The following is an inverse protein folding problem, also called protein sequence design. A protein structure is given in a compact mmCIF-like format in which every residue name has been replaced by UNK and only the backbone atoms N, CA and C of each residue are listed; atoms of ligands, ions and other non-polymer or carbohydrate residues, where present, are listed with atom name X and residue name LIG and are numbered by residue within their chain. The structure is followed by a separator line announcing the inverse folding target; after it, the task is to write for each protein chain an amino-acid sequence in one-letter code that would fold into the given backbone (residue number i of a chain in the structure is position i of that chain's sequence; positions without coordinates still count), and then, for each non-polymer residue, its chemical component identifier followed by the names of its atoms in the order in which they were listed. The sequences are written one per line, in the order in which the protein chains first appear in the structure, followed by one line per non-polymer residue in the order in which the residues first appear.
data_IF_422785238004
#
_entry.id   IF_422785238004
#
_cell.length_a   1.000
_cell.length_b   1.000
_cell.length_c   1.000
_cell.angle_alpha   90.00
_cell.angle_beta   90.00
_cell.angle_gamma   90.00
#
_symmetry.space_group_name_H-M   'P 1'
#
loop_
_entity.id
_entity.type
_entity.pdbx_description
1 polymer ?
#
# COMPACT_ATOMS: atom_id res chain seq x y z
N UNK A 1 -0.14 -6.29 -32.62
CA UNK A 1 0.44 -7.47 -32.50
C UNK A 1 1.04 -7.06 -30.80
N UNK A 2 -0.21 -7.21 -29.45
CA UNK A 2 0.79 -6.77 -28.18
C UNK A 2 0.22 -8.01 -28.09
N UNK A 3 1.84 -7.75 -27.69
CA UNK A 3 1.93 -9.06 -26.17
C UNK A 3 0.99 -9.13 -25.21
N UNK A 4 0.68 -10.19 -24.70
CA UNK A 4 0.10 -10.97 -23.60
C UNK A 4 -0.01 -10.05 -22.08
N UNK A 5 -1.23 -9.46 -22.38
CA UNK A 5 -1.59 -8.80 -20.70
C UNK A 5 -1.39 -9.69 -19.77
N UNK A 6 -0.38 -9.21 -19.03
CA UNK A 6 -0.10 -10.73 -17.91
C UNK A 6 -1.27 -10.94 -17.04
N UNK A 7 -0.43 -12.82 -16.35
CA UNK A 7 -1.44 -13.46 -16.28
C UNK A 7 -2.00 -12.66 -14.74
N UNK A 8 -3.55 -12.89 -14.45
CA UNK A 8 -3.86 -11.95 -13.18
C UNK A 8 -4.50 -13.10 -12.65
N UNK A 9 -3.59 -13.54 -11.37
CA UNK A 9 -4.04 -14.93 -10.70
C UNK A 9 -4.41 -14.60 -9.39
N UNK A 10 -5.32 -15.12 -8.99
CA UNK A 10 -6.27 -14.66 -7.68
C UNK A 10 -5.78 -15.81 -6.84
N UNK A 11 -5.47 -15.76 -5.84
CA UNK A 11 -4.99 -16.94 -5.03
C UNK A 11 -5.95 -17.35 -4.32
N UNK A 12 -6.36 -18.58 -4.27
CA UNK A 12 -7.81 -19.47 -3.93
C UNK A 12 -7.80 -19.59 -2.67
N UNK A 13 -9.20 -18.89 -1.71
CA UNK A 13 -9.54 -18.66 -0.64
C UNK A 13 -8.46 -17.62 0.44
N UNK A 14 -7.88 -16.52 -0.70
CA UNK A 14 -7.13 -15.46 -0.12
C UNK A 14 -7.67 -14.21 -0.49
N UNK A 15 -7.68 -12.93 0.03
CA UNK A 15 -8.33 -12.14 -1.30
C UNK A 15 -7.22 -11.21 -1.59
N UNK A 16 -6.33 -12.09 -1.96
CA UNK A 16 -4.71 -11.21 -2.65
C UNK A 16 -5.60 -11.40 -4.70
N UNK A 17 -4.91 -10.67 -5.19
CA UNK A 17 -4.73 -11.08 -6.61
C UNK A 17 -3.04 -10.25 -7.21
N UNK A 18 -2.22 -11.43 -7.49
CA UNK A 18 -1.08 -11.24 -8.79
C UNK A 18 -1.46 -10.32 -9.60
N UNK A 19 -1.07 -9.33 -10.33
CA UNK A 19 -1.43 -8.66 -11.69
C UNK A 19 0.18 -7.63 -11.68
N UNK A 20 0.98 -8.00 -13.06
CA UNK A 20 1.74 -6.83 -13.56
C UNK A 20 2.38 -7.08 -12.83
N UNK A 21 3.17 -7.86 -12.45
CA UNK A 21 4.32 -8.31 -11.24
C UNK A 21 3.87 -8.10 -9.73
N UNK A 22 2.96 -7.55 -9.45
CA UNK A 22 2.41 -6.87 -8.10
C UNK A 22 1.71 -7.95 -7.68
N UNK A 23 1.68 -7.44 -6.05
CA UNK A 23 0.45 -8.35 -5.02
C UNK A 23 -0.42 -6.80 -4.79
N UNK A 24 -1.73 -7.40 -4.88
CA UNK A 24 -2.96 -6.57 -4.57
C UNK A 24 -3.55 -7.11 -3.21
N UNK A 25 -3.86 -6.56 -2.48
CA UNK A 25 -5.30 -6.85 -1.87
C UNK A 25 -6.78 -6.22 -1.90
N UNK A 26 -7.62 -7.39 -1.94
CA UNK A 26 -8.66 -7.26 -2.83
C UNK A 26 -10.19 -6.93 -1.51
N UNK A 27 -10.38 -5.95 -1.38
CA UNK A 27 -11.14 -5.46 -0.54
C UNK A 27 -12.59 -5.82 -0.47
N UNK A 28 -13.48 -6.06 0.19
CA UNK A 28 -14.92 -6.36 -0.17
C UNK A 28 -15.75 -6.17 -1.15
N UNK A 29 -15.78 -4.65 -1.46
CA UNK A 29 -16.01 -3.46 -2.02
C UNK A 29 -14.91 -3.98 -3.60
N UNK A 30 -14.49 -4.76 -4.20
CA UNK A 30 -13.44 -4.76 -5.19
C UNK A 30 -12.44 -4.05 -5.16
N UNK A 31 -11.98 -3.04 -4.41
CA UNK A 31 -11.21 -1.83 -4.60
C UNK A 31 -9.88 -3.02 -4.55
N UNK A 32 -8.79 -2.77 -4.86
CA UNK A 32 -7.16 -3.09 -5.08
C UNK A 32 -6.11 -1.93 -4.26
N UNK A 33 -5.64 -2.42 -3.26
CA UNK A 33 -4.57 -1.98 -2.64
C UNK A 33 -3.28 -2.52 -2.70
N UNK A 34 -2.11 -1.91 -3.08
CA UNK A 34 -0.59 -2.37 -3.39
C UNK A 34 -0.49 -2.85 -2.24
N UNK A 35 0.17 -4.49 -1.96
CA UNK A 35 0.55 -4.99 -0.71
C UNK A 35 2.30 -4.30 -0.53
N UNK A 36 2.46 -3.65 0.23
CA UNK A 36 4.01 -2.79 0.52
C UNK A 36 4.59 -3.85 1.47
N UNK A 37 5.89 -4.41 1.22
CA UNK A 37 6.45 -5.48 2.25
C UNK A 37 6.75 -4.46 3.42
N UNK A 38 6.93 -5.15 4.65
CA UNK A 38 7.21 -4.19 5.49
C UNK A 38 8.57 -3.59 5.91
N UNK A 39 9.70 -4.34 5.25
CA UNK A 39 10.92 -3.88 5.17
C UNK A 39 11.16 -2.41 4.14
N UNK A 40 9.94 -1.78 2.81
CA UNK A 40 10.09 -0.95 2.47
C UNK A 40 9.14 0.42 3.24
N UNK A 41 7.69 -0.31 3.69
CA UNK A 41 6.97 0.42 4.26
C UNK A 41 6.89 1.85 5.10
N UNK A 42 8.40 2.05 5.47
CA UNK A 42 9.12 3.16 6.48
C UNK A 42 9.37 4.30 5.21
N UNK A 43 9.94 3.70 4.35
CA UNK A 43 10.77 4.80 3.06
C UNK A 43 9.28 5.04 2.26
N UNK A 44 8.22 4.47 2.34
CA UNK A 44 7.21 4.43 1.65
C UNK A 44 6.37 5.83 2.80
N UNK A 45 6.55 5.56 3.73
CA UNK A 45 6.10 5.98 4.68
C UNK A 45 6.27 7.94 4.09
N UNK A 46 7.61 8.07 4.72
CA UNK A 46 8.71 9.45 4.69
C UNK A 46 8.31 10.03 2.91
N UNK A 47 8.62 9.11 1.82
CA UNK A 47 8.43 9.73 0.89
C UNK A 47 6.86 10.50 0.38
N UNK A 48 6.35 9.57 1.49
CA UNK A 48 4.20 9.99 1.43
C UNK A 48 4.33 11.24 1.68
N UNK A 49 5.02 11.72 3.43
CA UNK A 49 4.85 12.82 4.09
C UNK A 49 5.73 13.86 3.56
N UNK A 50 6.82 13.61 2.55
CA UNK A 50 8.00 14.70 2.11
C UNK A 50 7.03 15.55 1.36
N UNK A 51 6.37 14.49 -0.35
CA UNK A 51 5.46 14.77 -1.47
C UNK A 51 4.07 15.56 -0.76
N UNK A 52 3.87 15.43 0.57
CA UNK A 52 2.29 15.88 0.75
C UNK A 52 2.60 16.95 2.02
N UNK A 53 3.31 17.87 1.39
CA UNK A 53 4.19 19.47 2.45
C UNK A 53 3.80 18.96 3.86
N UNK A 54 4.82 17.76 4.20
CA UNK A 54 4.44 17.38 5.81
C UNK A 54 2.93 17.19 5.85
N UNK A 55 1.76 16.54 5.37
CA UNK A 55 0.95 15.89 5.83
C UNK A 55 0.75 15.10 7.02
N UNK A 56 0.29 16.10 8.34
CA UNK A 56 0.11 15.74 9.63
C UNK A 56 -0.72 14.04 9.97
N UNK A 57 0.05 13.44 11.01
CA UNK A 57 -0.36 11.68 11.06
C UNK A 57 -1.92 11.52 10.43
N UNK A 58 -2.70 11.90 10.71
CA UNK A 58 -4.07 11.51 9.80
C UNK A 58 -4.42 11.78 8.66
N UNK A 59 -3.67 12.65 8.17
CA UNK A 59 -3.87 13.04 6.54
C UNK A 59 -2.66 11.78 5.93
N UNK A 60 -1.56 11.66 6.48
CA UNK A 60 -0.82 10.64 5.89
C UNK A 60 -1.00 9.36 6.01
N UNK A 61 -2.19 8.57 7.16
CA UNK A 61 -2.64 7.61 6.72
C UNK A 61 -4.08 7.60 6.39
N UNK A 62 -4.45 8.55 6.12
CA UNK A 62 -5.89 8.17 5.19
C UNK A 62 -5.49 8.00 3.79
N UNK A 63 -4.60 9.03 3.21
CA UNK A 63 -3.90 9.02 1.53
C UNK A 63 -3.18 7.32 1.72
N UNK A 64 -2.25 6.98 2.46
CA UNK A 64 -1.64 5.77 2.40
C UNK A 64 -2.47 4.27 2.42
N UNK A 65 -3.84 4.69 3.21
CA UNK A 65 -4.80 3.14 3.51
C UNK A 65 -5.53 3.52 2.22
N UNK A 66 -5.84 4.64 1.41
CA UNK A 66 -6.65 4.82 0.17
C UNK A 66 -6.27 3.78 -0.79
N UNK A 67 -4.62 3.74 -1.33
CA UNK A 67 -3.84 3.23 -2.05
C UNK A 67 -3.33 1.70 -1.77
N UNK A 68 -2.24 1.62 -0.65
CA UNK A 68 -1.61 1.02 -0.14
C UNK A 68 -2.23 -0.12 0.80
N UNK A 69 -1.86 -1.45 1.01
CA UNK A 69 -2.06 -2.52 1.75
C UNK A 69 -0.50 -2.70 2.71
N UNK A 70 -0.50 -2.09 3.78
CA UNK A 70 0.79 -1.81 4.81
C UNK A 70 0.19 -2.90 6.04
N UNK A 71 1.03 -3.33 6.60
CA UNK A 71 0.97 -4.41 8.07
C UNK A 71 0.97 -2.98 8.80
N UNK A 72 0.04 -2.90 9.58
CA UNK A 72 0.78 -2.13 10.88
C UNK A 72 0.80 -0.66 10.60
N UNK A 73 0.24 0.07 9.51
CA UNK A 73 0.61 1.00 8.75
C UNK A 73 -0.03 2.39 10.41
N UNK A 74 -0.87 2.34 10.83
CA UNK A 74 -1.40 3.21 11.83
C UNK A 74 -0.04 3.28 12.90
N UNK A 75 0.76 2.13 13.39
CA UNK A 75 1.66 1.98 14.46
C UNK A 75 3.55 2.66 13.66
N UNK A 76 3.26 2.27 12.44
CA UNK A 76 4.42 2.88 11.53
C UNK A 76 4.48 4.00 11.66
N UNK A 77 3.33 4.95 10.84
CA UNK A 77 3.15 6.48 11.41
C UNK A 77 3.31 6.71 12.81
N UNK A 78 2.90 6.68 13.86
CA UNK A 78 2.63 6.82 15.08
C UNK A 78 4.42 6.80 15.36
N UNK A 79 4.80 5.56 15.22
CA UNK A 79 6.74 5.43 15.30
C UNK A 79 7.40 6.47 14.42
N UNK A 80 7.40 6.62 13.01
CA UNK A 80 7.89 7.67 12.16
C UNK A 80 7.61 9.56 12.52
N UNK A 81 6.58 9.54 12.97
CA UNK A 81 6.47 10.55 13.75
C UNK A 81 6.64 11.09 15.28
N UNK A 82 7.48 10.08 15.85
CA UNK A 82 8.33 10.13 16.94
C UNK A 82 9.83 10.21 16.53
N UNK A 83 10.23 10.16 15.38
CA UNK A 83 11.28 10.67 14.97
C UNK A 83 11.36 11.77 14.45
N UNK A 84 10.64 12.13 13.95
CA UNK A 84 10.67 14.15 12.98
C UNK A 84 10.28 15.17 14.10
#
# INVERSE_FOLDING_TARGET
MLGQLGDQDTIKGLPFLRADGLLYMVETDGRRRLCIPATCAREVIADAHERHFHAGRTRLWQDLSASFAIPRLSAMIDEFYRQV
#
